data_IF_007965217601
#
_entry.id   IF_007965217601
#
_cell.length_a   1.000
_cell.length_b   1.000
_cell.length_c   1.000
_cell.angle_alpha   90.00
_cell.angle_beta   90.00
_cell.angle_gamma   90.00
#
_symmetry.space_group_name_H-M   'P 1'
#
loop_
_entity.id
_entity.type
_entity.pdbx_description
1 polymer ?
#
# COMPACT_ATOMS: atom_id res chain seq x y z
N UNK A 1 4.72 -74.58 -26.85
CA UNK A 1 3.71 -73.37 -27.04
C UNK A 1 3.89 -72.88 -25.88
N UNK A 2 4.47 -71.68 -27.26
CA UNK A 2 3.64 -70.96 -27.98
C UNK A 2 4.31 -69.64 -27.18
N UNK A 3 5.34 -68.61 -27.67
CA UNK A 3 5.33 -67.63 -28.54
C UNK A 3 4.45 -66.49 -28.23
N UNK A 4 4.99 -65.11 -28.60
CA UNK A 4 5.71 -64.75 -29.58
C UNK A 4 6.36 -63.41 -29.05
N UNK A 5 8.06 -62.83 -29.25
CA UNK A 5 8.61 -62.03 -29.61
C UNK A 5 8.94 -61.68 -30.75
N UNK A 6 8.31 -60.86 -31.30
CA UNK A 6 8.41 -60.24 -32.73
C UNK A 6 9.25 -58.76 -32.73
N UNK A 7 10.32 -58.72 -33.80
CA UNK A 7 11.26 -57.68 -33.85
C UNK A 7 10.85 -56.78 -34.96
N UNK A 8 11.20 -55.76 -35.35
CA UNK A 8 11.84 -55.20 -36.79
C UNK A 8 11.92 -54.05 -36.28
N UNK A 9 13.70 -54.02 -37.21
CA UNK A 9 14.53 -52.93 -37.53
C UNK A 9 14.04 -52.89 -38.84
N UNK A 10 14.06 -51.15 -39.54
CA UNK A 10 14.95 -50.97 -40.62
C UNK A 10 14.73 -49.60 -41.09
N UNK A 11 16.15 -49.40 -41.97
CA UNK A 11 17.34 -48.30 -42.03
C UNK A 11 16.95 -47.49 -42.91
N UNK A 12 17.78 -46.78 -43.30
CA UNK A 12 18.38 -45.90 -44.40
C UNK A 12 17.60 -44.44 -44.68
N UNK A 13 18.17 -43.44 -44.26
CA UNK A 13 19.20 -42.26 -44.83
C UNK A 13 18.44 -42.00 -46.35
N UNK A 14 18.57 -40.72 -46.20
CA UNK A 14 19.29 -40.03 -47.21
C UNK A 14 19.70 -38.43 -47.37
N UNK A 15 20.55 -38.03 -48.38
CA UNK A 15 21.66 -36.89 -48.01
C UNK A 15 21.08 -35.74 -48.14
N UNK A 16 21.78 -34.71 -48.02
CA UNK A 16 21.60 -33.46 -49.11
C UNK A 16 21.67 -31.97 -48.25
N UNK A 17 23.62 -31.51 -48.38
CA UNK A 17 24.14 -30.58 -48.75
C UNK A 17 23.85 -29.04 -49.63
N UNK A 18 23.48 -27.94 -48.82
CA UNK A 18 23.90 -26.81 -49.48
C UNK A 18 23.55 -25.63 -48.94
N UNK A 19 24.21 -25.15 -47.90
CA UNK A 19 25.07 -23.46 -48.64
C UNK A 19 24.56 -22.19 -48.89
N UNK A 20 24.66 -21.13 -47.94
CA UNK A 20 24.85 -19.60 -47.97
C UNK A 20 23.64 -18.65 -49.29
N UNK A 21 23.70 -17.77 -48.34
CA UNK A 21 24.06 -16.46 -48.64
C UNK A 21 23.31 -15.35 -47.86
N UNK A 22 23.96 -14.07 -48.02
CA UNK A 22 23.91 -12.73 -47.58
C UNK A 22 23.27 -12.27 -48.56
N UNK A 23 22.66 -11.05 -48.40
CA UNK A 23 22.64 -9.75 -48.67
C UNK A 23 21.85 -8.65 -48.03
N UNK A 24 22.14 -7.75 -47.32
CA UNK A 24 22.33 -6.28 -47.79
C UNK A 24 20.59 -5.97 -48.78
N UNK A 25 20.17 -4.99 -47.93
CA UNK A 25 20.36 -3.18 -47.46
C UNK A 25 19.48 -2.45 -48.11
N UNK A 26 18.86 -1.43 -47.21
CA UNK A 26 18.80 -0.22 -48.23
C UNK A 26 17.92 0.61 -47.21
N UNK A 27 18.86 1.46 -46.59
CA UNK A 27 18.44 2.68 -45.41
C UNK A 27 17.37 3.18 -46.11
N UNK A 28 16.17 3.81 -45.47
CA UNK A 28 15.51 5.25 -45.97
C UNK A 28 15.46 6.71 -45.08
N UNK A 29 16.10 7.29 -45.12
CA UNK A 29 15.93 8.20 -44.22
C UNK A 29 14.78 8.79 -44.24
N UNK A 30 14.35 9.38 -42.98
CA UNK A 30 13.74 10.91 -42.37
C UNK A 30 13.77 11.13 -41.14
N UNK A 31 13.91 12.46 -40.94
CA UNK A 31 14.10 13.19 -39.33
C UNK A 31 13.61 14.64 -40.27
N UNK A 32 13.28 15.58 -39.61
CA UNK A 32 11.64 15.20 -38.43
C UNK A 32 11.17 16.31 -38.64
N UNK A 33 9.63 16.15 -38.55
CA UNK A 33 8.48 17.64 -38.41
C UNK A 33 8.30 18.03 -37.59
N UNK A 34 8.64 19.16 -37.13
CA UNK A 34 8.30 19.39 -35.52
C UNK A 34 6.56 20.15 -35.64
N UNK A 35 6.01 19.40 -34.10
CA UNK A 35 4.60 20.10 -33.57
C UNK A 35 4.98 21.31 -32.89
N UNK A 36 4.39 22.26 -32.74
CA UNK A 36 4.34 23.81 -31.97
C UNK A 36 3.56 23.32 -30.60
N UNK A 37 4.22 24.00 -29.97
CA UNK A 37 4.04 23.99 -28.08
C UNK A 37 2.88 24.58 -27.75
N UNK A 38 2.03 23.84 -27.12
CA UNK A 38 0.72 24.69 -26.51
C UNK A 38 1.11 25.68 -25.52
N UNK A 39 -0.25 26.50 -25.67
CA UNK A 39 -0.04 27.75 -24.98
C UNK A 39 -0.14 28.19 -23.39
N UNK A 40 0.78 28.68 -22.99
CA UNK A 40 1.21 28.97 -21.53
C UNK A 40 0.17 29.34 -20.73
N UNK A 41 -0.11 28.74 -19.68
CA UNK A 41 -1.25 29.22 -18.75
C UNK A 41 -0.79 30.07 -17.62
N UNK A 42 -1.82 31.12 -17.37
CA UNK A 42 -1.44 32.30 -16.87
C UNK A 42 -1.48 31.70 -15.50
N UNK A 43 -0.85 31.52 -14.54
CA UNK A 43 -0.75 31.10 -13.17
C UNK A 43 -0.99 32.67 -12.28
N UNK A 44 -1.91 32.52 -11.83
CA UNK A 44 -2.11 33.90 -10.51
C UNK A 44 -1.25 33.63 -9.16
N UNK A 45 -0.36 34.43 -8.87
CA UNK A 45 0.68 34.98 -8.06
C UNK A 45 -0.23 34.56 -6.68
N UNK A 46 0.84 33.65 -5.76
CA UNK A 46 0.26 33.29 -4.71
C UNK A 46 0.91 33.70 -3.66
N UNK A 47 0.80 34.35 -2.63
CA UNK A 47 1.31 35.20 -1.29
C UNK A 47 2.27 34.67 -0.90
N UNK A 48 3.33 34.05 -1.34
CA UNK A 48 4.48 33.74 -0.70
C UNK A 48 5.94 33.28 -1.37
N UNK A 49 6.30 33.99 -2.41
CA UNK A 49 7.24 33.60 -3.49
C UNK A 49 8.08 35.22 -2.64
N UNK A 50 9.08 35.00 -1.70
CA UNK A 50 10.01 35.54 -0.92
C UNK A 50 11.30 35.55 -2.22
N UNK A 51 11.24 36.29 -3.16
CA UNK A 51 12.20 36.07 -4.24
C UNK A 51 12.24 37.49 -4.52
N UNK A 52 11.98 38.46 -4.33
CA UNK A 52 12.50 39.68 -5.61
C UNK A 52 12.57 40.89 -4.59
N UNK A 53 13.90 40.78 -4.14
CA UNK A 53 14.42 42.22 -3.07
C UNK A 53 14.90 42.91 -4.32
N UNK A 54 15.19 44.45 -4.42
CA UNK A 54 16.16 44.94 -5.00
C UNK A 54 17.54 45.53 -4.41
N UNK A 55 18.58 45.41 -4.85
CA UNK A 55 20.21 45.67 -4.40
C UNK A 55 20.23 47.04 -3.68
N UNK A 56 20.48 46.92 -2.52
CA UNK A 56 21.23 47.64 -1.37
C UNK A 56 22.12 48.55 -2.08
N UNK A 57 22.34 49.91 -3.03
CA UNK A 57 23.66 50.84 -2.97
C UNK A 57 23.38 51.66 -1.69
N UNK A 58 24.71 52.14 -1.56
CA UNK A 58 25.34 52.54 -0.38
C UNK A 58 25.97 54.07 -0.34
N UNK A 59 25.10 54.63 0.11
CA UNK A 59 24.98 55.98 0.22
C UNK A 59 25.11 56.61 1.58
N UNK A 60 25.74 57.56 2.34
CA UNK A 60 26.26 58.48 3.45
C UNK A 60 24.83 59.32 4.17
N UNK A 61 24.91 59.42 6.10
CA UNK A 61 25.00 59.93 6.49
C UNK A 61 23.24 60.73 7.06
N UNK A 62 22.99 60.50 8.45
CA UNK A 62 22.71 61.14 9.44
C UNK A 62 21.25 61.74 9.37
N UNK A 63 20.36 61.23 9.77
CA UNK A 63 19.20 61.67 11.11
C UNK A 63 18.67 60.56 11.54
N UNK A 64 18.46 60.13 12.92
CA UNK A 64 17.73 59.42 13.53
C UNK A 64 16.49 59.82 13.72
N UNK A 65 15.61 58.51 13.31
CA UNK A 65 14.32 58.92 13.42
C UNK A 65 13.79 57.22 13.64
N UNK A 66 13.94 56.80 14.51
CA UNK A 66 13.72 54.92 14.81
C UNK A 66 12.19 55.39 14.99
N UNK A 67 11.14 54.44 14.58
CA UNK A 67 9.72 54.11 14.39
C UNK A 67 9.38 53.69 15.63
N UNK A 68 8.00 54.24 16.86
CA UNK A 68 6.93 54.66 17.86
C UNK A 68 6.69 53.26 17.95
N UNK A 69 7.48 52.39 18.12
CA UNK A 69 6.68 51.27 18.82
C UNK A 69 7.36 50.37 19.42
N UNK A 70 8.50 50.39 19.83
CA UNK A 70 9.69 50.08 21.07
C UNK A 70 9.34 51.05 22.18
N UNK A 71 9.21 51.05 23.64
CA UNK A 71 9.37 51.90 24.74
C UNK A 71 10.57 52.29 24.90
N UNK A 72 10.87 53.27 25.22
CA UNK A 72 11.92 54.39 25.33
C UNK A 72 12.16 53.64 26.75
N UNK A 73 13.45 53.60 27.19
CA UNK A 73 14.24 52.93 28.32
C UNK A 73 14.90 53.87 29.03
N UNK A 74 14.00 55.05 29.97
CA UNK A 74 14.93 55.63 30.64
C UNK A 74 16.11 54.60 31.77
N UNK A 75 17.04 55.19 31.70
CA UNK A 75 18.29 54.46 32.12
C UNK A 75 18.29 53.25 33.32
N UNK A 76 18.65 52.58 32.83
CA UNK A 76 19.08 51.34 33.41
C UNK A 76 18.72 49.80 32.86
N UNK A 77 20.10 49.84 32.74
CA UNK A 77 19.68 47.98 32.04
C UNK A 77 19.74 46.75 32.57
N UNK A 78 18.72 46.32 32.12
CA UNK A 78 18.56 44.66 32.45
C UNK A 78 18.88 44.25 31.27
N UNK A 79 19.58 42.98 31.26
CA UNK A 79 20.21 41.47 30.10
C UNK A 79 18.59 41.34 30.15
N UNK A 80 18.90 40.69 28.54
CA UNK A 80 17.45 39.87 28.08
C UNK A 80 17.28 38.75 28.79
N UNK A 81 15.88 38.47 29.54
CA UNK A 81 15.59 37.61 30.50
C UNK A 81 15.43 36.25 29.31
N UNK A 82 15.55 34.95 30.17
CA UNK A 82 14.57 33.97 29.17
C UNK A 82 13.54 34.00 28.94
N UNK A 83 12.88 33.47 28.29
CA UNK A 83 11.63 33.54 27.18
C UNK A 83 10.40 33.18 28.72
N UNK A 84 11.20 32.09 29.58
CA UNK A 84 10.36 32.14 31.17
C UNK A 84 10.00 33.39 31.31
N UNK A 85 11.13 34.10 32.09
CA UNK A 85 10.97 35.25 32.88
C UNK A 85 9.76 36.27 32.35
N UNK A 86 10.11 36.22 30.87
CA UNK A 86 8.90 37.55 30.26
C UNK A 86 6.93 36.49 30.25
N UNK A 87 7.23 35.75 30.28
CA UNK A 87 5.72 34.59 30.96
C UNK A 87 5.47 34.44 31.95
N UNK A 88 6.56 35.32 33.05
CA UNK A 88 5.83 34.99 34.72
C UNK A 88 5.66 36.35 35.03
N UNK A 89 6.02 37.16 33.73
CA UNK A 89 5.86 38.41 34.06
C UNK A 89 4.68 38.97 34.10
N UNK A 90 4.32 38.36 32.58
CA UNK A 90 2.34 38.29 32.45
C UNK A 90 1.79 38.40 33.19
N UNK A 91 2.04 36.85 34.49
CA UNK A 91 1.08 36.69 35.22
C UNK A 91 0.90 37.72 36.28
N UNK A 92 1.57 39.01 36.50
CA UNK A 92 1.72 39.81 37.47
C UNK A 92 0.81 41.00 36.81
N UNK A 93 0.38 41.20 35.65
CA UNK A 93 -0.31 42.06 35.21
C UNK A 93 -1.72 41.95 35.34
N UNK A 94 -1.99 43.28 35.80
CA UNK A 94 -3.63 43.86 35.67
C UNK A 94 -4.60 43.25 35.07
N UNK A 95 -4.46 42.80 34.05
CA UNK A 95 -4.69 42.06 33.15
C UNK A 95 -5.10 40.28 33.02
N UNK A 96 -4.09 39.84 33.69
CA UNK A 96 -4.18 38.56 34.02
C UNK A 96 -5.21 37.91 34.96
N UNK A 97 -6.01 37.08 34.05
CA UNK A 97 -7.19 36.45 34.72
C UNK A 97 -6.41 35.09 34.54
N UNK A 98 -6.13 34.41 35.79
CA UNK A 98 -6.20 32.89 35.79
C UNK A 98 -7.31 32.18 35.95
N UNK A 99 -7.41 31.49 35.01
CA UNK A 99 -8.32 30.77 34.68
C UNK A 99 -8.38 29.44 36.43
N UNK A 100 -9.51 28.79 36.80
CA UNK A 100 -9.35 28.28 37.75
C UNK A 100 -8.98 27.03 37.68
N UNK A 101 -7.74 26.71 38.59
CA UNK A 101 -6.83 25.50 38.33
C UNK A 101 -7.80 24.05 38.71
N UNK A 102 -8.23 23.51 38.26
CA UNK A 102 -8.91 22.42 38.14
C UNK A 102 -7.61 21.55 38.81
N UNK A 103 -7.78 20.63 40.17
CA UNK A 103 -7.19 20.07 40.85
C UNK A 103 -5.81 19.25 40.01
N UNK A 104 -4.85 19.32 39.75
CA UNK A 104 -3.81 18.37 39.72
C UNK A 104 -4.01 17.05 39.29
N UNK A 105 -5.07 16.36 38.26
CA UNK A 105 -5.09 15.31 38.14
C UNK A 105 -3.43 15.06 37.06
N UNK A 106 -2.58 14.29 37.30
CA UNK A 106 -1.38 13.76 36.47
C UNK A 106 -1.95 14.32 34.75
N UNK A 107 -1.32 15.22 34.12
CA UNK A 107 -1.06 15.13 33.05
C UNK A 107 -1.06 13.63 32.14
N UNK A 108 -1.80 12.85 32.20
CA UNK A 108 -1.62 11.50 31.01
C UNK A 108 -1.80 12.40 29.88
N UNK A 109 -0.82 12.22 28.75
CA UNK A 109 -1.43 12.06 27.79
C UNK A 109 -2.34 11.91 26.75
N UNK A 110 -2.71 12.28 25.67
CA UNK A 110 -4.25 11.92 25.55
C UNK A 110 -4.04 10.80 25.58
N UNK A 111 -5.03 9.87 26.03
CA UNK A 111 -5.07 8.19 26.13
C UNK A 111 -5.61 7.85 25.24
N UNK A 112 -3.78 7.67 24.56
CA UNK A 112 -4.60 6.60 23.09
C UNK A 112 -5.17 5.73 23.67
N UNK A 113 -6.07 5.46 23.02
CA UNK A 113 -7.09 3.88 23.43
C UNK A 113 -6.29 3.35 23.94
N UNK A 114 -6.50 2.28 24.95
CA UNK A 114 -5.20 1.54 26.09
C UNK A 114 -5.77 0.18 25.36
N UNK A 115 -7.08 0.40 24.65
CA UNK A 115 -7.14 -0.79 23.75
C UNK A 115 -6.14 -1.56 22.55
N UNK A 116 -5.66 -0.07 22.24
CA UNK A 116 -4.50 -0.48 21.36
C UNK A 116 -2.82 -0.59 21.85
N UNK A 117 -3.03 -1.53 22.46
CA UNK A 117 -1.77 -1.52 23.40
C UNK A 117 -0.94 -2.93 22.85
N UNK A 118 0.26 -3.00 21.96
CA UNK A 118 1.11 -4.34 21.71
C UNK A 118 2.21 -4.65 22.73
N UNK A 119 2.42 -5.69 23.28
CA UNK A 119 3.48 -6.35 24.25
C UNK A 119 4.30 -6.41 23.70
N UNK A 120 5.87 -6.06 23.97
CA UNK A 120 7.18 -6.32 23.79
C UNK A 120 7.78 -6.78 24.49
N UNK A 121 8.10 -8.08 23.53
CA UNK A 121 9.34 -8.52 24.63
C UNK A 121 10.58 -8.13 24.81
N UNK A 122 11.27 -7.93 26.46
CA UNK A 122 12.13 -7.11 26.92
C UNK A 122 13.54 -7.38 25.52
N UNK A 123 13.63 -8.42 25.11
CA UNK A 123 14.72 -8.84 24.13
C UNK A 123 14.52 -7.94 23.38
N UNK A 124 13.28 -7.09 22.73
CA UNK A 124 13.72 -6.16 21.37
C UNK A 124 13.11 -4.52 21.95
N UNK A 125 13.71 -4.46 23.38
CA UNK A 125 13.71 -3.15 23.83
C UNK A 125 14.50 -2.02 22.88
N UNK A 126 15.84 -2.51 22.28
CA UNK A 126 16.96 -1.44 21.33
C UNK A 126 16.55 -1.77 19.95
N UNK A 127 15.27 -2.70 19.48
CA UNK A 127 14.94 -2.74 18.18
C UNK A 127 14.73 -1.35 17.59
N UNK A 128 15.51 -0.53 16.39
CA UNK A 128 15.09 0.62 15.78
C UNK A 128 13.58 0.90 15.59
N UNK A 129 13.02 -0.10 15.13
CA UNK A 129 11.53 -0.41 14.33
C UNK A 129 10.87 0.40 16.04
N UNK A 130 10.45 0.24 16.74
CA UNK A 130 10.32 0.53 18.05
C UNK A 130 9.26 2.32 18.02
N UNK A 131 10.65 2.82 17.91
CA UNK A 131 10.56 4.58 17.32
C UNK A 131 9.91 4.96 16.50
N UNK A 132 9.54 4.01 15.17
CA UNK A 132 9.16 4.34 14.39
C UNK A 132 7.32 4.15 14.36
N UNK A 133 7.49 3.34 15.58
CA UNK A 133 5.83 2.81 15.88
C UNK A 133 5.28 4.55 16.82
N UNK A 134 3.87 4.71 16.11
CA UNK A 134 3.17 5.66 16.28
C UNK A 134 2.13 5.84 17.27
N UNK A 135 1.40 5.02 16.29
CA UNK A 135 -0.47 4.73 16.26
C UNK A 135 -0.77 3.67 17.36
N UNK A 136 0.11 3.30 17.88
CA UNK A 136 -0.06 1.97 18.70
C UNK A 136 0.76 2.17 20.47
N UNK A 137 0.26 2.10 21.13
CA UNK A 137 0.90 2.26 22.78
C UNK A 137 1.63 0.32 22.88
N UNK A 138 3.13 0.98 23.22
CA UNK A 138 3.88 -0.19 23.48
C UNK A 138 3.80 -0.36 25.10
N UNK A 139 3.75 -1.86 25.59
CA UNK A 139 4.12 -2.35 26.40
C UNK A 139 4.98 -3.60 26.89
N UNK A 140 6.29 -3.17 27.69
CA UNK A 140 7.29 -4.29 27.78
C UNK A 140 6.95 -5.33 29.02
N UNK A 141 7.01 -6.44 28.77
CA UNK A 141 6.71 -7.72 29.08
C UNK A 141 7.83 -8.85 29.41
N UNK A 142 7.87 -9.18 30.71
CA UNK A 142 8.53 -10.30 31.19
C UNK A 142 7.84 -11.60 30.61
N UNK A 143 9.00 -12.37 30.25
CA UNK A 143 8.32 -13.95 29.77
C UNK A 143 7.55 -14.40 28.78
N UNK A 144 7.86 -13.14 27.95
CA UNK A 144 7.14 -13.63 26.38
C UNK A 144 8.27 -14.74 25.92
N UNK A 145 7.62 -15.20 25.11
CA UNK A 145 8.36 -16.13 24.38
C UNK A 145 8.52 -15.33 22.62
N UNK A 146 7.33 -15.42 22.07
CA UNK A 146 7.23 -14.14 21.30
C UNK A 146 7.94 -12.49 21.11
N UNK A 147 8.18 -12.34 20.26
CA UNK A 147 8.90 -10.87 19.96
C UNK A 147 7.86 -9.61 20.30
N UNK A 148 6.68 -9.95 19.93
CA UNK A 148 5.44 -9.15 19.87
C UNK A 148 4.40 -9.84 20.07
N UNK A 149 3.76 -9.72 21.13
CA UNK A 149 2.27 -10.45 21.03
C UNK A 149 1.16 -9.27 20.71
N UNK A 150 0.06 -9.34 19.96
CA UNK A 150 -1.10 -8.61 19.56
C UNK A 150 -2.43 -9.31 20.26
N UNK A 151 -3.49 -8.49 20.82
CA UNK A 151 -4.92 -8.74 20.89
C UNK A 151 -4.41 -9.81 22.36
N UNK A 152 -5.61 -10.26 22.88
CA UNK A 152 -5.52 -11.13 23.87
C UNK A 152 -5.09 -12.63 23.30
N UNK A 153 -3.94 -12.65 23.17
CA UNK A 153 -2.94 -13.75 22.45
C UNK A 153 -3.98 -14.36 21.75
N UNK A 154 -4.24 -13.39 20.48
CA UNK A 154 -4.63 -14.13 19.37
C UNK A 154 -3.75 -13.74 18.02
N UNK A 155 -2.18 -13.03 18.14
CA UNK A 155 -1.39 -12.84 17.26
C UNK A 155 -0.46 -13.06 18.10
N UNK A 156 0.68 -13.86 17.25
CA UNK A 156 2.20 -13.61 18.07
C UNK A 156 3.30 -13.31 16.83
N UNK A 157 4.13 -12.30 16.95
CA UNK A 157 4.94 -12.18 15.68
C UNK A 157 6.16 -11.98 16.14
N UNK A 158 7.15 -12.79 15.35
CA UNK A 158 8.58 -13.20 15.73
C UNK A 158 9.35 -11.81 14.47
N UNK A 159 10.26 -11.67 15.09
CA UNK A 159 10.83 -10.40 14.52
C UNK A 159 12.48 -10.90 14.07
N UNK A 160 12.98 -10.68 12.55
CA UNK A 160 14.01 -11.13 11.66
C UNK A 160 14.67 -9.84 11.14
N UNK A 161 16.26 -10.18 10.83
CA UNK A 161 16.53 -9.37 9.91
C UNK A 161 17.23 -10.59 9.25
N UNK A 162 17.63 -10.32 7.39
CA UNK A 162 18.23 -10.93 6.74
C UNK A 162 19.32 -10.94 7.09
N UNK A 163 20.32 -9.69 7.29
CA UNK A 163 21.90 -9.72 7.59
C UNK A 163 21.94 -10.89 9.14
N UNK A 164 20.73 -10.64 10.01
CA UNK A 164 20.84 -11.29 11.34
C UNK A 164 20.98 -13.34 11.15
N UNK A 165 19.90 -13.85 10.11
CA UNK A 165 19.91 -14.72 9.30
C UNK A 165 20.93 -15.61 8.82
N UNK A 166 21.61 -14.55 8.75
CA UNK A 166 22.77 -14.87 7.59
C UNK A 166 24.08 -15.06 8.56
N UNK A 167 23.88 -14.33 9.72
CA UNK A 167 25.19 -14.47 11.02
C UNK A 167 24.50 -15.98 11.78
N UNK A 168 22.98 -16.22 11.44
CA UNK A 168 22.71 -17.38 12.33
C UNK A 168 21.43 -18.18 12.14
N UNK A 169 21.69 -18.96 11.21
CA UNK A 169 20.56 -19.69 10.49
C UNK A 169 20.00 -20.37 11.13
N UNK A 170 19.99 -20.79 12.69
CA UNK A 170 19.26 -22.14 13.33
C UNK A 170 18.28 -21.24 13.53
N UNK A 171 18.29 -19.84 14.26
CA UNK A 171 17.79 -18.78 15.06
C UNK A 171 16.75 -19.37 15.11
N UNK A 172 15.97 -18.95 13.60
CA UNK A 172 14.79 -18.57 13.55
C UNK A 172 13.81 -20.07 13.42
N UNK A 173 14.40 -21.83 13.19
CA UNK A 173 14.09 -22.45 13.27
C UNK A 173 13.70 -23.12 15.02
N UNK A 174 14.79 -22.48 15.60
CA UNK A 174 14.40 -22.57 17.33
C UNK A 174 13.75 -21.81 17.93
N UNK A 175 13.81 -20.27 17.40
CA UNK A 175 12.69 -19.35 17.86
C UNK A 175 11.00 -19.75 17.96
N UNK A 176 11.17 -20.82 16.61
CA UNK A 176 9.34 -21.21 15.60
C UNK A 176 9.15 -22.32 16.63
N UNK A 177 10.14 -23.13 16.97
CA UNK A 177 10.28 -24.23 18.25
C UNK A 177 9.88 -24.08 19.37
N UNK A 178 10.53 -23.09 19.74
CA UNK A 178 9.94 -22.64 21.17
C UNK A 178 8.60 -21.84 21.50
N UNK A 179 8.00 -20.84 20.32
CA UNK A 179 7.07 -20.87 20.46
C UNK A 179 6.12 -22.02 20.26
N UNK A 180 6.46 -23.16 19.73
CA UNK A 180 5.63 -24.00 19.53
C UNK A 180 5.31 -25.53 20.80
N UNK A 181 6.97 -25.36 21.57
CA UNK A 181 6.64 -26.01 22.85
C UNK A 181 6.55 -25.40 24.03
N UNK A 182 6.71 -23.87 24.45
CA UNK A 182 7.04 -23.79 25.52
C UNK A 182 5.89 -22.64 25.83
N UNK A 183 5.10 -21.80 24.58
CA UNK A 183 4.13 -21.14 24.68
C UNK A 183 2.54 -22.21 24.99
N UNK A 184 2.15 -21.82 26.23
CA UNK A 184 0.89 -22.72 26.49
C UNK A 184 -0.09 -21.99 25.89
N UNK A 185 -0.40 -20.80 24.74
CA UNK A 185 -0.91 -20.21 24.36
C UNK A 185 -1.14 -20.49 22.58
N UNK A 186 -2.38 -20.61 22.49
CA UNK A 186 -2.62 -21.33 20.89
C UNK A 186 -2.70 -19.79 20.58
N UNK A 187 -1.69 -19.33 19.31
CA UNK A 187 -2.37 -18.05 18.41
C UNK A 187 -2.81 -18.20 17.65
N UNK A 188 -4.03 -17.87 17.02
CA UNK A 188 -4.94 -18.00 15.78
C UNK A 188 -3.86 -17.58 14.67
N UNK A 189 -3.04 -16.49 14.53
CA UNK A 189 -2.00 -15.58 13.50
C UNK A 189 -1.02 -15.49 14.07
N UNK A 190 0.01 -16.16 13.72
CA UNK A 190 1.40 -16.30 13.97
C UNK A 190 2.27 -15.61 12.26
N UNK A 191 3.32 -14.77 12.66
CA UNK A 191 3.82 -13.78 11.56
C UNK A 191 5.08 -14.44 12.06
N UNK A 192 5.95 -13.82 10.85
CA UNK A 192 7.21 -13.72 11.00
C UNK A 192 7.43 -12.61 10.22
N UNK A 193 7.93 -11.56 10.65
CA UNK A 193 8.52 -9.76 10.39
C UNK A 193 9.81 -10.28 9.51
N UNK A 194 10.03 -9.94 8.74
CA UNK A 194 11.28 -10.24 8.57
C UNK A 194 11.83 -9.09 7.86
N UNK A 195 13.02 -8.11 8.00
CA UNK A 195 13.61 -6.75 7.61
C UNK A 195 14.42 -7.28 7.00
N UNK A 196 14.22 -6.51 6.22
CA UNK A 196 15.11 -6.84 4.41
C UNK A 196 16.02 -5.70 4.75
N UNK A 197 17.55 -5.71 5.07
CA UNK A 197 18.86 -4.96 4.96
C UNK A 197 19.92 -5.87 4.14
N UNK A 198 19.95 -6.70 3.38
CA UNK A 198 20.92 -6.76 2.57
C UNK A 198 20.58 -6.99 0.96
N UNK A 199 20.99 -6.59 0.49
CA UNK A 199 20.87 -6.34 -0.96
C UNK A 199 20.45 -8.02 -1.85
N UNK A 200 21.87 -8.83 -1.76
CA UNK A 200 21.69 -10.31 -1.91
C UNK A 200 20.76 -10.77 -0.58
N UNK A 201 20.10 -11.01 -0.73
CA UNK A 201 18.29 -11.79 0.44
C UNK A 201 17.69 -13.02 -0.12
N UNK A 202 18.06 -13.00 -1.74
CA UNK A 202 17.28 -14.24 -2.32
C UNK A 202 17.43 -15.72 -1.52
N UNK A 203 18.58 -16.06 -1.95
CA UNK A 203 18.93 -16.95 -1.04
C UNK A 203 18.66 -17.27 0.26
N UNK A 204 19.11 -16.53 1.42
CA UNK A 204 18.50 -16.35 2.79
C UNK A 204 16.72 -16.29 3.30
N UNK A 205 16.21 -15.17 1.85
CA UNK A 205 15.00 -15.28 2.06
C UNK A 205 14.19 -16.55 1.58
N UNK A 206 14.65 -17.58 0.97
CA UNK A 206 14.20 -18.76 0.49
C UNK A 206 14.01 -19.62 1.77
N UNK A 207 15.36 -19.48 2.74
CA UNK A 207 15.49 -20.11 3.62
C UNK A 207 14.56 -19.92 4.64
N UNK A 208 14.27 -18.87 5.22
CA UNK A 208 13.28 -17.75 5.95
C UNK A 208 11.85 -18.56 5.48
N UNK A 209 11.65 -18.29 4.22
CA UNK A 209 10.61 -19.01 3.66
C UNK A 209 10.03 -20.78 3.91
N UNK A 210 10.84 -21.32 3.40
CA UNK A 210 10.79 -22.52 3.65
C UNK A 210 10.75 -23.06 5.12
N UNK A 211 11.31 -22.33 5.85
CA UNK A 211 11.07 -22.18 7.81
C UNK A 211 9.84 -21.88 8.10
N UNK A 212 9.22 -20.64 7.77
CA UNK A 212 7.95 -20.17 7.90
C UNK A 212 6.88 -20.92 7.05
N UNK A 213 7.00 -21.37 6.17
CA UNK A 213 6.08 -22.10 5.33
C UNK A 213 5.45 -23.69 6.72
N UNK A 214 6.99 -24.67 7.06
CA UNK A 214 6.79 -25.32 7.33
C UNK A 214 5.96 -25.62 9.05
N UNK A 215 6.14 -24.33 9.72
CA UNK A 215 5.67 -24.12 10.63
C UNK A 215 4.38 -23.44 11.19
N UNK A 216 3.83 -23.04 9.89
CA UNK A 216 2.66 -22.41 10.04
C UNK A 216 2.45 -21.23 10.36
N UNK A 217 3.93 -20.64 10.38
CA UNK A 217 3.90 -19.20 10.01
C UNK A 217 4.02 -18.03 8.59
N UNK A 218 3.19 -17.46 8.84
CA UNK A 218 3.12 -15.97 7.61
C UNK A 218 4.15 -15.70 7.69
N UNK A 219 5.29 -15.18 6.76
CA UNK A 219 6.10 -14.67 6.39
C UNK A 219 6.12 -13.16 5.88
N UNK A 220 6.24 -12.14 6.35
CA UNK A 220 5.80 -10.72 6.09
C UNK A 220 7.46 -10.03 5.71
N UNK A 221 7.48 -9.18 4.66
CA UNK A 221 8.90 -8.55 4.21
C UNK A 221 8.43 -7.41 4.42
N UNK A 222 9.37 -6.60 4.87
CA UNK A 222 9.83 -4.72 4.90
C UNK A 222 11.19 -4.61 4.88
N UNK A 223 11.21 -3.43 3.96
CA UNK A 223 12.10 -2.72 3.35
C UNK A 223 12.58 -1.45 3.83
N UNK A 224 11.85 -1.11 4.91
CA UNK A 224 12.71 0.05 5.87
C UNK A 224 11.74 -0.11 7.18
N UNK A 225 12.13 0.36 8.27
CA UNK A 225 11.69 0.73 10.25
C UNK A 225 10.22 1.40 10.12
N UNK A 226 9.93 2.08 9.25
CA UNK A 226 8.79 2.66 8.88
C UNK A 226 8.03 1.56 8.78
N UNK A 227 7.96 1.08 7.37
CA UNK A 227 6.93 0.06 7.05
C UNK A 227 7.18 -0.78 7.85
N UNK A 228 8.07 -1.50 8.45
CA UNK A 228 7.82 -2.56 9.43
C UNK A 228 6.79 -2.35 10.86
N UNK A 229 7.17 -1.00 11.11
CA UNK A 229 6.40 -0.37 12.47
C UNK A 229 4.79 0.28 11.73
N UNK A 230 4.78 0.43 10.52
CA UNK A 230 3.12 0.34 10.29
C UNK A 230 2.16 -0.98 9.87
N UNK A 231 3.18 -1.69 9.43
CA UNK A 231 2.43 -3.39 9.62
C UNK A 231 2.32 -3.92 10.56
N UNK A 232 2.87 -3.62 12.23
CA UNK A 232 2.82 -3.60 13.20
C UNK A 232 1.51 -3.11 13.55
N UNK A 233 1.25 -1.62 13.51
CA UNK A 233 -0.02 -1.11 13.23
C UNK A 233 -0.47 -1.29 12.61
N UNK A 234 -0.54 -1.79 11.33
CA UNK A 234 -1.61 -2.40 10.69
C UNK A 234 -2.23 -3.38 11.64
N UNK A 235 -1.50 -4.78 11.49
CA UNK A 235 -2.03 -5.84 12.41
C UNK A 235 -2.66 -5.59 13.96
N UNK A 236 -1.95 -4.91 14.61
CA UNK A 236 -3.63 -3.73 15.61
C UNK A 236 -4.52 -3.85 15.41
N UNK A 237 -4.41 -3.14 14.59
CA UNK A 237 -6.06 -2.16 13.93
C UNK A 237 -6.73 -3.10 13.40
N UNK A 238 -6.49 -4.15 12.98
CA UNK A 238 -7.40 -5.46 12.08
C UNK A 238 -7.66 -6.32 13.15
N UNK A 239 -6.57 -6.62 14.52
CA UNK A 239 -7.00 -7.80 14.94
C UNK A 239 -8.50 -8.33 15.54
N UNK A 240 -9.56 -7.25 15.36
CA UNK A 240 -10.94 -7.55 15.63
C UNK A 240 -11.88 -7.29 14.41
N UNK A 241 -11.10 -6.80 13.29
CA UNK A 241 -12.24 -6.65 12.18
C UNK A 241 -12.55 -8.20 11.25
N UNK A 242 -13.43 -8.28 11.37
CA UNK A 242 -14.50 -9.35 10.64
C UNK A 242 -13.96 -9.49 8.92
N UNK A 243 -13.54 -10.35 8.78
CA UNK A 243 -13.70 -11.12 7.04
C UNK A 243 -14.65 -10.20 6.09
N UNK A 244 -16.10 -9.65 6.75
CA UNK A 244 -16.90 -8.93 6.07
C UNK A 244 -15.78 -7.64 5.22
N UNK A 245 -15.19 -6.94 5.53
CA UNK A 245 -14.65 -5.93 4.63
C UNK A 245 -14.02 -6.83 3.54
N UNK A 246 -13.49 -7.84 3.02
CA UNK A 246 -12.60 -8.33 2.08
C UNK A 246 -14.37 -9.00 1.21
N UNK A 247 -15.13 -9.27 1.84
CA UNK A 247 -16.19 -10.03 0.92
C UNK A 247 -16.20 -8.86 -0.43
N UNK A 248 -16.37 -9.26 -1.13
CA UNK A 248 -16.70 -8.78 -2.68
C UNK A 248 -18.67 -8.01 -2.16
N UNK A 249 -18.66 -6.88 -1.91
CA UNK A 249 -20.00 -6.32 -1.95
C UNK A 249 -20.62 -6.09 -3.46
N UNK A 250 -21.61 -7.10 -3.32
CA UNK A 250 -22.37 -8.04 -4.45
C UNK A 250 -23.70 -6.30 -4.29
N UNK A 251 -23.63 -5.34 -5.10
CA UNK A 251 -24.45 -4.66 -5.69
C UNK A 251 -25.89 -5.00 -5.51
N UNK A 252 -26.84 -4.89 -4.58
CA UNK A 252 -27.78 -5.91 -4.54
C UNK A 252 -28.74 -5.23 -5.53
N UNK A 253 -28.51 -4.19 -6.13
CA UNK A 253 -29.17 -3.33 -7.54
C UNK A 253 -29.22 -4.56 -8.82
N UNK A 254 -30.18 -4.11 -9.72
CA UNK A 254 -30.50 -5.30 -10.51
C UNK A 254 -29.49 -4.40 -11.85
N UNK A 255 -29.67 -3.50 -12.23
CA UNK A 255 -28.76 -2.68 -12.86
C UNK A 255 -27.22 -2.63 -12.72
N UNK A 256 -26.97 -3.08 -12.28
CA UNK A 256 -25.01 -3.02 -11.81
C UNK A 256 -24.71 -4.85 -12.53
N UNK A 257 -25.84 -5.42 -11.81
CA UNK A 257 -25.71 -7.04 -12.24
C UNK A 257 -25.97 -6.96 -13.75
N UNK A 258 -27.01 -6.54 -13.85
CA UNK A 258 -27.08 -6.92 -15.60
C UNK A 258 -26.04 -6.20 -16.36
N UNK A 259 -25.17 -4.95 -15.74
CA UNK A 259 -23.96 -4.24 -16.58
C UNK A 259 -23.31 -5.22 -16.22
N UNK A 260 -22.87 -5.86 -15.28
CA UNK A 260 -21.89 -7.07 -15.07
C UNK A 260 -21.72 -7.94 -16.19
N UNK A 261 -22.94 -9.02 -16.12
CA UNK A 261 -23.32 -10.18 -17.34
C UNK A 261 -23.48 -9.46 -18.57
N UNK A 262 -24.15 -8.40 -19.12
CA UNK A 262 -23.88 -7.93 -20.47
C UNK A 262 -22.85 -7.36 -20.80
N UNK A 263 -22.15 -6.81 -20.25
CA UNK A 263 -20.79 -5.98 -20.88
C UNK A 263 -19.55 -7.06 -20.75
N UNK A 264 -19.68 -8.32 -20.53
CA UNK A 264 -19.14 -9.01 -20.55
C UNK A 264 -18.76 -10.22 -21.77
N UNK A 265 -19.69 -9.75 -22.79
CA UNK A 265 -20.23 -9.61 -24.26
C UNK A 265 -18.86 -8.81 -25.23
N UNK A 266 -18.54 -8.89 -25.77
CA UNK A 266 -17.38 -8.11 -26.47
C UNK A 266 -17.88 -7.27 -27.41
N UNK A 267 -17.86 -6.17 -26.92
CA UNK A 267 -18.32 -4.66 -27.91
C UNK A 267 -20.20 -4.63 -27.46
N UNK A 268 -20.35 -4.60 -26.28
CA UNK A 268 -21.75 -4.47 -25.51
C UNK A 268 -21.40 -3.22 -24.38
N UNK A 269 -21.22 -2.06 -24.63
CA UNK A 269 -21.32 -1.19 -23.28
C UNK A 269 -22.58 -1.17 -22.07
N UNK A 270 -22.22 -0.24 -21.38
CA UNK A 270 -23.23 0.03 -20.01
C UNK A 270 -24.38 0.53 -21.01
N UNK A 271 -24.04 1.79 -21.95
CA UNK A 271 -25.36 2.45 -22.63
C UNK A 271 -26.08 1.43 -23.44
N UNK A 272 -25.47 0.62 -23.91
CA UNK A 272 -26.39 -0.70 -24.56
C UNK A 272 -27.25 -1.10 -24.02
N UNK A 273 -26.33 -1.68 -22.37
CA UNK A 273 -27.04 -2.40 -21.53
C UNK A 273 -28.57 -1.64 -21.24
N UNK A 274 -28.57 -0.66 -20.80
CA UNK A 274 -29.35 0.40 -20.68
C UNK A 274 -30.92 0.76 -21.69
N UNK A 275 -30.55 0.58 -23.04
CA UNK A 275 -31.20 0.40 -24.07
C UNK A 275 -31.42 -0.63 -24.39
N UNK A 276 -31.36 -1.61 -23.92
CA UNK A 276 -31.45 -3.46 -24.32
C UNK A 276 -32.75 -3.83 -23.37
N UNK A 277 -31.86 -3.46 -21.88
CA UNK A 277 -33.29 -3.55 -21.02
C UNK A 277 -34.68 -2.60 -20.64
N UNK A 278 -34.36 -1.32 -21.17
CA UNK A 278 -35.10 -0.51 -21.40
C UNK A 278 -36.62 -0.85 -22.43
N UNK A 279 -36.02 -1.80 -23.74
CA UNK A 279 -36.99 -1.90 -25.11
C UNK A 279 -37.61 -3.67 -24.31
N UNK A 280 -36.37 -4.62 -23.64
CA UNK A 280 -36.93 -6.23 -23.33
C UNK A 280 -37.65 -6.09 -21.82
N UNK A 281 -37.08 -4.87 -21.10
CA UNK A 281 -37.67 -5.29 -19.64
C UNK A 281 -36.83 -6.96 -19.02
N UNK A 282 -36.61 -7.57 -19.70
CA UNK A 282 -35.80 -9.00 -18.79
C UNK A 282 -34.41 -9.29 -19.59
N UNK A 283 -33.78 -9.78 -18.66
CA UNK A 283 -32.93 -10.49 -19.14
C UNK A 283 -33.26 -11.80 -20.38
N UNK A 284 -33.94 -12.45 -19.77
CA UNK A 284 -34.89 -13.51 -20.49
C UNK A 284 -35.97 -12.90 -21.96
N UNK A 285 -36.08 -12.17 -21.81
CA UNK A 285 -36.85 -11.74 -22.85
C UNK A 285 -35.64 -10.82 -24.07
N UNK A 286 -34.49 -10.63 -23.86
CA UNK A 286 -33.48 -10.53 -24.46
C UNK A 286 -33.17 -11.09 -24.84
N UNK A 287 -32.92 -12.40 -24.05
CA UNK A 287 -31.92 -13.63 -24.56
C UNK A 287 -32.73 -14.76 -25.59
N UNK A 288 -34.06 -14.56 -25.86
CA UNK A 288 -35.15 -14.70 -26.72
C UNK A 288 -35.52 -14.18 -27.96
N UNK A 289 -35.03 -12.59 -27.78
CA UNK A 289 -35.42 -11.73 -28.35
C UNK A 289 -34.64 -12.35 -30.03
N UNK A 290 -35.34 -11.86 -31.28
CA UNK A 290 -35.30 -12.49 -32.71
C UNK A 290 -33.77 -11.12 -33.24
N UNK A 291 -33.01 -11.89 -34.23
CA UNK A 291 -32.25 -10.67 -35.03
C UNK A 291 -32.78 -9.27 -35.32
N UNK A 292 -34.02 -9.60 -35.54
CA UNK A 292 -34.97 -8.44 -36.21
C UNK A 292 -35.53 -7.39 -34.62
N UNK A 293 -35.50 -8.37 -33.95
CA UNK A 293 -36.03 -7.12 -32.90
C UNK A 293 -34.56 -6.35 -32.12
N UNK A 294 -33.46 -7.55 -32.12
CA UNK A 294 -32.37 -6.57 -31.19
C UNK A 294 -31.80 -5.67 -32.55
N UNK A 295 -32.09 -5.32 -33.91
CA UNK A 295 -31.63 -4.27 -34.80
C UNK A 295 -32.72 -3.23 -34.80
N UNK A 296 -33.82 -3.28 -34.16
CA UNK A 296 -34.73 -2.06 -33.95
C UNK A 296 -34.40 -1.44 -32.65
N UNK A 297 -33.09 -1.92 -32.03
CA UNK A 297 -32.87 -1.17 -30.63
C UNK A 297 -32.03 0.17 -31.18
N UNK A 298 -32.24 1.11 -30.51
CA UNK A 298 -30.93 2.19 -30.89
C UNK A 298 -29.67 2.35 -30.61
N UNK A 299 -28.68 2.64 -31.40
CA UNK A 299 -27.01 2.07 -30.57
C UNK A 299 -26.52 1.07 -31.23
N UNK A 300 -27.99 0.23 -31.15
CA UNK A 300 -27.50 -1.67 -31.16
C UNK A 300 -26.92 -1.92 -32.45
N UNK A 301 -25.78 -1.28 -33.47
CA UNK A 301 -25.12 -1.88 -34.65
C UNK A 301 -25.36 -3.36 -34.78
N UNK A 302 -25.21 -4.08 -36.47
CA UNK A 302 -25.19 -5.47 -36.58
C UNK A 302 -24.19 -6.67 -36.41
N UNK A 303 -23.36 -5.90 -35.47
CA UNK A 303 -21.96 -6.33 -35.15
C UNK A 303 -22.28 -6.38 -33.70
N UNK A 304 -23.20 -5.71 -32.90
CA UNK A 304 -23.24 -5.58 -31.39
C UNK A 304 -24.51 -7.10 -31.55
N UNK A 305 -25.56 -7.41 -32.42
CA UNK A 305 -26.39 -8.02 -32.50
C UNK A 305 -26.23 -9.28 -32.65
N UNK A 306 -25.06 -9.51 -33.85
CA UNK A 306 -24.45 -10.42 -34.20
C UNK A 306 -23.82 -11.03 -32.98
N UNK A 307 -22.85 -10.47 -32.72
CA UNK A 307 -22.08 -10.93 -30.87
C UNK A 307 -22.99 -11.59 -30.00
N UNK A 308 -24.26 -10.61 -29.60
CA UNK A 308 -25.00 -10.85 -28.71
C UNK A 308 -26.03 -12.34 -28.74
N UNK A 309 -26.44 -12.18 -30.15
CA UNK A 309 -27.37 -13.57 -30.87
C UNK A 309 -26.22 -14.84 -31.03
N UNK A 310 -24.66 -14.98 -31.27
CA UNK A 310 -23.75 -15.59 -30.97
C UNK A 310 -23.58 -15.90 -29.19
N UNK A 311 -23.50 -15.40 -28.27
CA UNK A 311 -23.32 -15.62 -27.59
C UNK A 311 -24.48 -16.07 -26.73
N UNK A 312 -25.43 -15.83 -27.12
CA UNK A 312 -27.05 -16.35 -26.75
C UNK A 312 -27.29 -17.66 -26.95
N UNK A 313 -26.84 -18.42 -28.28
CA UNK A 313 -27.27 -19.57 -29.03
C UNK A 313 -26.06 -20.35 -29.19
N UNK A 314 -24.55 -19.93 -28.85
CA UNK A 314 -23.85 -20.73 -29.17
C UNK A 314 -23.72 -21.84 -28.34
N UNK A 315 -23.72 -23.29 -28.87
CA UNK A 315 -23.86 -24.28 -28.18
C UNK A 315 -21.90 -25.18 -26.84
N UNK A 316 -22.27 -24.70 -25.95
CA UNK A 316 -20.96 -25.27 -24.99
C UNK A 316 -19.90 -26.22 -25.56
N UNK A 317 -20.70 -27.10 -26.54
CA UNK A 317 -19.87 -27.97 -27.11
C UNK A 317 -19.09 -27.87 -28.78
N UNK A 318 -18.48 -27.87 -28.93
CA UNK A 318 -17.92 -27.97 -30.81
C UNK A 318 -18.39 -29.47 -30.36
N UNK A 319 -19.74 -29.42 -31.56
CA UNK A 319 -19.52 -30.35 -32.47
C UNK A 319 -18.60 -31.05 -33.09
#
# INVERSE_FOLDING_TARGET
>A
MEDIAGNDKINDKDSGHATASQAHGSQSDRSPSSLPPPPVNVSVPSLFDSRTLPAVVSASDDSEMAPRYLPQKDGSTPSCGSFNEAFAQLRNTSSYIERPRETAQDEKLPAKDAAATVYVSRRQQGNPMLKAVRNVGLEFRDGLIPDYVMGENSLCLLFLSVRYHLLHNSYLEERVQSVRKDDPTHYKTKLVLCFVDVDDNEVALREINRVALLSDFTLVLAWSWLEAARYLETFKAYENKSATLIKEKVEAEFLPKANDVLTSIRSVNKTDVVTLLSTFGTIKGLMNASMEELSLCPGVGAKKVRRLLETFQEPFKKQ
#
